data_IF_262548874332
#
_entry.id   IF_262548874332
#
_cell.length_a   1.000
_cell.length_b   1.000
_cell.length_c   1.000
_cell.angle_alpha   90.00
_cell.angle_beta   90.00
_cell.angle_gamma   90.00
#
_symmetry.space_group_name_H-M   'P 1'
#
loop_
_entity.id
_entity.type
_entity.pdbx_description
1 polymer ?
#
# COMPACT_ATOMS: atom_id res chain seq x y z
N UNK A 1 1.08 27.67 -20.23
CA UNK A 1 2.00 28.28 -20.50
C UNK A 1 3.25 27.03 -19.99
N UNK A 2 3.99 26.85 -20.54
CA UNK A 2 5.08 25.92 -20.19
C UNK A 2 5.59 26.39 -19.01
N UNK A 3 5.60 25.71 -17.78
CA UNK A 3 6.63 26.12 -16.19
C UNK A 3 7.98 26.27 -16.68
N UNK A 4 8.24 28.00 -16.11
CA UNK A 4 9.79 28.08 -15.96
C UNK A 4 10.45 27.17 -16.15
N UNK A 5 10.38 26.53 -14.87
CA UNK A 5 11.62 24.94 -14.70
C UNK A 5 12.14 24.28 -16.17
N UNK A 6 10.92 24.17 -16.88
CA UNK A 6 11.39 23.36 -17.57
C UNK A 6 11.88 23.85 -18.84
N UNK A 7 12.12 25.15 -19.02
CA UNK A 7 13.50 25.40 -19.71
C UNK A 7 14.93 25.56 -19.49
N UNK A 8 14.76 24.90 -18.29
CA UNK A 8 16.17 24.62 -17.86
C UNK A 8 17.27 23.78 -18.44
N UNK A 9 18.28 23.20 -18.44
CA UNK A 9 19.19 22.14 -19.02
C UNK A 9 18.16 20.55 -18.24
N UNK A 10 18.64 19.84 -18.75
CA UNK A 10 17.62 18.67 -18.14
C UNK A 10 18.58 17.85 -16.91
N UNK A 11 19.83 18.14 -16.73
CA UNK A 11 20.70 18.03 -15.88
C UNK A 11 20.80 19.00 -14.53
N UNK A 12 19.85 20.49 -14.32
CA UNK A 12 20.20 21.37 -13.73
C UNK A 12 18.10 20.72 -13.81
N UNK A 13 17.44 20.61 -14.10
CA UNK A 13 16.30 20.01 -13.82
C UNK A 13 16.17 18.67 -12.73
N UNK A 14 17.01 17.90 -13.08
CA UNK A 14 17.15 16.22 -12.47
C UNK A 14 18.02 16.60 -10.86
N UNK A 15 18.77 17.49 -11.12
CA UNK A 15 19.46 18.03 -9.85
C UNK A 15 18.56 18.99 -8.42
N UNK A 16 17.94 19.86 -8.93
CA UNK A 16 17.39 20.50 -8.41
C UNK A 16 15.69 19.50 -8.10
N UNK A 17 15.42 18.69 -8.26
CA UNK A 17 14.08 17.45 -8.08
C UNK A 17 15.07 16.94 -6.67
N UNK A 18 15.92 16.40 -6.65
CA UNK A 18 17.19 15.28 -6.09
C UNK A 18 16.95 16.25 -4.90
N UNK A 19 16.99 17.66 -4.51
CA UNK A 19 16.63 18.56 -3.53
C UNK A 19 15.91 18.77 -2.91
N UNK A 20 14.43 18.41 -3.63
CA UNK A 20 13.11 18.38 -2.85
C UNK A 20 12.42 17.40 -1.93
N UNK A 21 11.77 17.99 -1.11
CA UNK A 21 10.71 16.64 -0.44
C UNK A 21 10.12 15.72 -1.36
N UNK A 22 10.40 14.68 -1.10
CA UNK A 22 9.34 13.66 -2.06
C UNK A 22 8.06 13.64 -2.14
N UNK A 23 7.36 14.42 -1.61
CA UNK A 23 6.46 15.20 -2.05
C UNK A 23 5.94 16.07 -2.75
N UNK A 24 7.14 17.06 -2.57
CA UNK A 24 6.92 17.85 -3.86
C UNK A 24 7.35 17.01 -5.13
N UNK A 25 8.05 16.32 -5.22
CA UNK A 25 8.32 15.65 -6.01
C UNK A 25 7.22 14.55 -6.98
N UNK A 26 6.18 14.23 -5.95
CA UNK A 26 4.75 13.59 -6.16
C UNK A 26 4.43 14.84 -7.26
N UNK A 27 4.18 16.05 -6.52
CA UNK A 27 3.33 17.44 -7.00
C UNK A 27 3.78 17.75 -8.33
N UNK A 28 5.30 17.70 -8.29
CA UNK A 28 6.15 17.95 -9.73
C UNK A 28 5.50 16.92 -11.35
N UNK A 29 5.57 15.72 -10.73
CA UNK A 29 5.33 14.90 -11.30
C UNK A 29 3.40 14.78 -12.51
N UNK A 30 2.74 15.27 -11.45
CA UNK A 30 1.65 15.56 -11.78
C UNK A 30 1.20 17.07 -12.85
N UNK A 31 2.31 18.16 -12.93
CA UNK A 31 2.03 19.18 -13.62
C UNK A 31 1.96 19.04 -14.82
N UNK A 32 2.72 18.39 -15.44
CA UNK A 32 2.38 17.96 -17.19
C UNK A 32 3.43 16.76 -17.50
N UNK A 33 3.00 16.31 -18.37
CA UNK A 33 3.81 14.86 -19.47
C UNK A 33 5.19 15.04 -19.07
N UNK A 34 5.69 16.35 -19.84
CA UNK A 34 7.34 16.51 -19.76
C UNK A 34 8.16 16.65 -18.12
N UNK A 35 7.09 17.49 -17.11
CA UNK A 35 7.63 17.49 -16.02
C UNK A 35 7.42 15.90 -15.21
N UNK A 36 6.39 14.86 -15.77
CA UNK A 36 6.78 13.49 -15.02
C UNK A 36 7.91 12.74 -15.94
N UNK A 37 8.27 12.90 -16.89
CA UNK A 37 9.41 12.34 -17.62
C UNK A 37 10.78 12.73 -16.98
N UNK A 38 10.83 14.06 -16.10
CA UNK A 38 11.73 14.53 -15.64
C UNK A 38 11.85 14.04 -14.11
N UNK A 39 10.83 14.11 -14.16
CA UNK A 39 10.70 13.45 -12.42
C UNK A 39 10.66 11.79 -12.37
N UNK A 40 10.90 11.28 -13.45
CA UNK A 40 11.34 9.47 -13.70
C UNK A 40 12.85 9.66 -14.12
N UNK A 41 13.39 10.54 -14.70
CA UNK A 41 14.65 10.40 -14.30
C UNK A 41 15.78 10.84 -13.36
N UNK A 42 15.09 11.59 -12.56
CA UNK A 42 15.85 11.59 -10.61
C UNK A 42 15.96 10.13 -10.54
N UNK A 43 15.45 8.79 -11.12
CA UNK A 43 15.96 7.46 -10.44
C UNK A 43 15.73 6.99 -9.69
N UNK A 44 14.84 7.61 -8.52
CA UNK A 44 14.54 7.07 -7.19
C UNK A 44 14.20 5.46 -7.47
N UNK A 45 14.96 5.01 -6.56
CA UNK A 45 14.82 4.01 -6.36
C UNK A 45 14.33 2.96 -4.86
N UNK A 46 13.05 3.67 -4.86
CA UNK A 46 12.25 2.57 -3.16
C UNK A 46 12.55 1.06 -3.52
N UNK A 47 12.40 0.51 -2.26
CA UNK A 47 12.65 -1.07 -2.73
C UNK A 47 11.08 -1.50 -2.33
N UNK A 48 10.36 -0.64 -1.55
CA UNK A 48 8.85 -0.62 -1.23
C UNK A 48 8.04 0.67 -1.53
N UNK A 49 7.09 0.30 -2.18
CA UNK A 49 5.80 1.39 -2.04
C UNK A 49 4.30 0.75 -1.35
N UNK A 50 4.26 1.57 -0.10
CA UNK A 50 3.02 1.00 0.66
C UNK A 50 1.81 2.09 0.37
N UNK A 51 1.13 1.07 -0.24
CA UNK A 51 -0.95 2.09 -0.05
C UNK A 51 -0.98 1.92 1.10
N UNK A 52 -1.52 3.00 1.65
CA UNK A 52 -2.34 2.99 3.10
C UNK A 52 -3.54 3.54 2.65
N UNK A 53 -4.24 2.46 2.81
CA UNK A 53 -6.01 2.32 2.19
C UNK A 53 -6.93 2.92 3.34
N UNK A 54 -7.53 3.65 3.29
CA UNK A 54 -8.65 4.16 4.49
C UNK A 54 -9.92 4.73 3.91
N UNK A 55 -11.07 4.43 4.53
CA UNK A 55 -12.49 4.39 3.90
C UNK A 55 -12.27 5.66 2.73
N UNK A 56 -11.98 6.76 3.29
CA UNK A 56 -11.84 7.85 2.32
C UNK A 56 -10.80 8.52 1.48
N UNK A 57 -9.76 7.95 1.95
CA UNK A 57 -7.87 8.39 1.46
C UNK A 57 -7.33 7.11 1.38
N UNK A 58 -6.34 7.43 0.40
CA UNK A 58 -4.90 6.43 -0.02
C UNK A 58 -3.93 7.50 -0.19
N UNK A 59 -3.10 6.49 0.85
CA UNK A 59 -1.89 7.59 1.34
C UNK A 59 -0.31 6.78 0.71
N UNK A 60 0.28 7.14 -0.40
CA UNK A 60 1.48 6.47 -0.64
C UNK A 60 2.51 6.94 0.01
N UNK A 61 3.42 5.61 0.27
CA UNK A 61 4.74 5.91 1.30
C UNK A 61 5.67 5.15 0.75
N UNK A 62 6.96 5.74 0.81
CA UNK A 62 8.06 4.81 -0.27
C UNK A 62 9.09 4.50 1.08
N UNK A 63 9.15 3.40 1.04
CA UNK A 63 10.18 2.16 1.84
C UNK A 63 11.68 2.71 0.71
N UNK A 64 12.70 3.13 1.26
CA UNK A 64 14.44 2.86 0.48
C UNK A 64 15.25 1.51 1.08
N UNK A 65 14.81 1.23 2.13
CA UNK A 65 15.26 0.19 3.21
C UNK A 65 14.24 -0.98 3.04
N UNK A 66 15.43 -2.23 3.10
CA UNK A 66 14.63 -3.48 3.37
C UNK A 66 13.57 -3.83 4.29
N UNK A 67 13.40 -3.20 5.35
CA UNK A 67 12.77 -3.70 6.64
C UNK A 67 11.51 -2.18 6.38
N UNK A 68 10.54 -2.57 7.06
CA UNK A 68 9.65 -1.48 6.81
C UNK A 68 9.72 -0.40 8.05
N UNK A 69 10.87 -0.07 8.74
CA UNK A 69 11.82 0.88 9.11
C UNK A 69 12.29 2.25 7.97
N UNK A 70 11.68 3.40 8.54
CA UNK A 70 12.24 4.34 7.99
C UNK A 70 11.37 4.79 6.82
N UNK A 71 10.15 4.83 6.32
CA UNK A 71 8.95 5.07 5.26
C UNK A 71 8.86 6.44 4.97
N UNK A 72 9.05 7.16 3.89
CA UNK A 72 8.18 8.50 3.89
C UNK A 72 7.69 8.50 3.10
N UNK A 73 6.88 9.94 3.17
CA UNK A 73 5.17 10.54 3.01
C UNK A 73 5.28 10.60 1.27
N UNK A 74 4.83 10.07 0.44
CA UNK A 74 5.19 10.56 -1.18
C UNK A 74 3.72 11.58 -1.67
N UNK A 75 2.94 11.13 -1.44
CA UNK A 75 1.32 11.29 -2.13
C UNK A 75 -0.11 11.06 -1.18
N UNK A 76 -0.88 11.89 -1.07
CA UNK A 76 -1.90 12.07 -0.51
C UNK A 76 -3.15 12.00 -1.65
N UNK A 77 -3.89 11.34 -1.65
CA UNK A 77 -5.44 11.40 -2.20
C UNK A 77 -6.72 11.34 -1.32
N UNK A 78 -7.82 12.39 -1.76
CA UNK A 78 -9.27 12.09 -0.46
C UNK A 78 -10.14 11.83 -1.43
N UNK A 79 -10.89 10.72 -1.07
CA UNK A 79 -12.46 11.23 -1.48
C UNK A 79 -13.48 12.21 -0.97
N UNK A 80 -13.72 12.84 -1.60
CA UNK A 80 -14.78 13.96 -1.77
C UNK A 80 -16.54 12.99 -2.03
N UNK A 81 -17.15 13.84 -1.07
CA UNK A 81 -18.91 13.41 -1.81
C UNK A 81 -19.51 13.84 -3.26
N UNK A 82 -20.56 13.14 -3.01
CA UNK A 82 -21.19 13.51 -4.61
C UNK A 82 -21.32 15.01 -4.44
N UNK A 83 -22.04 15.84 -3.71
CA UNK A 83 -22.60 16.67 -4.01
C UNK A 83 -21.37 17.97 -4.07
N UNK A 84 -20.17 17.70 -3.25
CA UNK A 84 -18.87 18.58 -3.49
C UNK A 84 -18.64 18.49 -4.59
N UNK A 85 -18.59 19.05 -5.77
CA UNK A 85 -18.05 19.60 -7.29
C UNK A 85 -17.35 20.49 -7.75
N UNK A 86 -17.48 21.83 -6.76
CA UNK A 86 -16.88 23.49 -6.74
C UNK A 86 -15.66 23.05 -7.01
N UNK A 87 -15.25 24.18 -8.03
CA UNK A 87 -13.74 23.65 -7.97
C UNK A 87 -12.82 22.73 -8.56
N UNK A 88 -13.38 21.38 -9.05
CA UNK A 88 -12.94 20.55 -9.62
C UNK A 88 -12.52 20.89 -10.74
N UNK A 89 -10.99 20.59 -11.40
CA UNK A 89 -10.74 20.42 -12.29
C UNK A 89 -10.04 19.43 -12.89
N UNK A 90 -9.87 19.83 -14.21
CA UNK A 90 -9.09 17.77 -14.86
C UNK A 90 -7.85 17.86 -14.95
N UNK A 91 -7.27 16.70 -14.59
CA UNK A 91 -6.12 16.48 -14.58
C UNK A 91 -5.74 15.34 -15.22
N UNK A 92 -4.29 15.32 -15.75
CA UNK A 92 -4.10 13.81 -16.18
C UNK A 92 -3.22 12.98 -15.28
N UNK A 93 -3.60 11.84 -14.57
CA UNK A 93 -3.06 10.99 -13.99
C UNK A 93 -2.64 9.68 -14.12
N UNK A 94 -1.59 9.10 -13.95
CA UNK A 94 -1.65 7.58 -15.33
C UNK A 94 -2.11 7.21 -16.65
N UNK A 95 -2.09 8.59 -17.31
CA UNK A 95 -2.43 8.59 -18.67
C UNK A 95 -4.10 8.73 -18.38
N UNK A 96 -4.97 9.09 -17.43
CA UNK A 96 -6.19 9.19 -17.35
C UNK A 96 -6.46 10.63 -17.22
N UNK A 97 -7.61 11.28 -17.65
CA UNK A 97 -8.05 12.50 -17.45
C UNK A 97 -9.10 11.84 -16.36
N UNK A 98 -8.68 13.02 -14.95
CA UNK A 98 -9.73 12.34 -13.94
C UNK A 98 -10.29 13.99 -13.33
N UNK A 99 -11.54 14.15 -12.60
CA UNK A 99 -11.59 15.60 -12.40
C UNK A 99 -11.08 15.98 -10.51
N UNK A 100 -10.46 16.31 -10.32
CA UNK A 100 -9.08 16.58 -8.75
C UNK A 100 -9.19 18.24 -9.09
N UNK A 101 -9.45 18.57 -7.45
CA UNK A 101 -8.82 19.78 -6.57
C UNK A 101 -7.46 19.36 -6.00
N UNK A 102 -6.95 20.37 -6.00
CA UNK A 102 -5.48 20.37 -5.08
C UNK A 102 -5.88 21.08 -4.23
N UNK A 103 -5.92 20.43 -2.53
CA UNK A 103 -6.29 21.24 -1.20
C UNK A 103 -4.81 21.43 -0.51
N UNK A 104 -4.51 22.28 -0.13
CA UNK A 104 -3.45 22.83 1.08
C UNK A 104 -3.78 22.22 2.33
N UNK A 105 -3.44 21.19 3.41
CA UNK A 105 -3.71 20.63 4.56
C UNK A 105 -3.40 21.86 5.31
N UNK A 106 -4.77 21.69 6.38
CA UNK A 106 -4.41 22.13 7.34
C UNK A 106 -4.40 20.97 8.71
N UNK A 107 -4.21 19.90 8.15
CA UNK A 107 -4.75 19.05 9.48
C UNK A 107 -3.31 17.88 9.61
N UNK A 108 -2.31 18.21 8.88
CA UNK A 108 -1.13 17.32 8.89
C UNK A 108 -0.31 17.69 8.36
N UNK A 109 0.81 17.70 9.75
CA UNK A 109 2.30 18.08 9.30
C UNK A 109 3.09 16.98 8.30
N UNK A 110 2.32 16.11 8.23
CA UNK A 110 2.94 15.24 6.72
C UNK A 110 2.09 15.27 5.81
N UNK A 111 1.82 16.21 5.53
CA UNK A 111 1.29 16.71 3.84
C UNK A 111 1.03 18.32 3.96
N UNK A 112 1.74 19.29 2.77
CA UNK A 112 1.21 20.50 2.54
C UNK A 112 0.09 20.36 2.09
N UNK A 113 -0.14 19.36 1.03
CA UNK A 113 -0.91 19.48 0.00
C UNK A 113 -1.59 17.79 -0.21
N UNK A 114 -2.84 17.50 -0.80
CA UNK A 114 -3.22 16.64 -1.04
C UNK A 114 -4.50 16.62 -2.83
N UNK A 115 -4.46 15.49 -3.06
CA UNK A 115 -5.87 15.80 -3.94
C UNK A 115 -7.15 14.72 -3.86
N UNK A 116 -8.31 15.81 -3.75
CA UNK A 116 -9.19 15.65 -3.78
C UNK A 116 -10.25 14.92 -5.17
N UNK A 117 -10.85 13.76 -5.35
CA UNK A 117 -11.69 13.20 -6.07
C UNK A 117 -12.94 13.17 -5.86
N UNK A 118 -13.90 12.69 -6.44
CA UNK A 118 -15.69 12.30 -6.41
C UNK A 118 -15.56 10.95 -6.15
N UNK A 119 -16.35 10.57 -5.63
CA UNK A 119 -16.98 9.02 -5.34
C UNK A 119 -17.12 8.60 -6.38
N UNK A 120 -17.58 8.62 -7.51
CA UNK A 120 -17.60 7.75 -8.66
C UNK A 120 -16.54 8.25 -9.71
N UNK A 121 -15.54 8.35 -9.32
CA UNK A 121 -14.32 8.21 -10.04
C UNK A 121 -13.37 7.05 -9.38
N UNK A 122 -13.79 6.82 -8.43
CA UNK A 122 -12.59 6.10 -7.34
C UNK A 122 -12.24 4.67 -7.98
N UNK A 123 -12.22 4.15 -8.70
CA UNK A 123 -12.03 2.44 -9.53
C UNK A 123 -10.62 3.55 -10.14
N UNK A 124 -11.25 4.79 -11.11
CA UNK A 124 -10.48 5.11 -11.95
C UNK A 124 -8.87 5.63 -11.44
N UNK A 125 -9.64 6.26 -10.23
CA UNK A 125 -7.95 6.78 -9.50
C UNK A 125 -7.78 6.22 -8.85
N UNK A 126 -7.61 4.97 -8.63
CA UNK A 126 -7.23 4.24 -7.68
C UNK A 126 -6.00 3.40 -8.74
N UNK A 127 -6.49 2.57 -9.47
CA UNK A 127 -6.02 2.22 -10.48
C UNK A 127 -5.18 3.34 -11.79
N UNK A 128 -5.59 4.90 -11.96
CA UNK A 128 -4.27 5.33 -12.80
C UNK A 128 -3.00 6.17 -11.54
N UNK A 129 -3.59 6.16 -10.40
CA UNK A 129 -2.71 6.19 -9.42
C UNK A 129 -1.49 5.19 -8.99
N UNK A 130 -1.73 4.06 -9.21
CA UNK A 130 -0.79 2.82 -9.11
C UNK A 130 -0.04 2.96 -10.57
N UNK A 131 -0.75 3.53 -11.82
CA UNK A 131 -0.13 3.22 -13.01
C UNK A 131 0.93 4.29 -13.15
N UNK A 132 0.67 5.57 -12.28
CA UNK A 132 1.56 7.02 -12.22
C UNK A 132 2.86 6.81 -11.16
N UNK A 133 2.60 5.29 -10.35
CA UNK A 133 3.51 5.08 -9.69
C UNK A 133 4.66 4.50 -10.60
N UNK A 134 4.00 3.24 -10.74
CA UNK A 134 5.02 2.63 -11.78
C UNK A 134 5.61 3.14 -12.65
N UNK A 135 5.06 4.35 -13.10
CA UNK A 135 5.82 4.71 -14.28
C UNK A 135 6.62 5.46 -13.58
N UNK A 136 6.93 6.15 -12.66
CA UNK A 136 7.64 6.98 -11.92
C UNK A 136 8.78 6.10 -11.71
N UNK A 137 8.44 5.35 -11.08
CA UNK A 137 9.41 4.07 -10.05
C UNK A 137 10.54 2.61 -11.56
N UNK A 138 11.04 2.98 -11.88
CA UNK A 138 11.87 2.03 -13.21
C UNK A 138 11.94 1.00 -12.21
N UNK A 139 12.61 0.67 -11.04
CA UNK A 139 13.04 -0.17 -10.46
C UNK A 139 12.02 -1.04 -9.99
N UNK A 140 10.93 -0.85 -10.37
CA UNK A 140 9.06 -1.80 -10.06
C UNK A 140 9.25 -2.28 -8.66
N UNK A 141 9.27 -1.37 -7.62
CA UNK A 141 9.48 -1.43 -6.35
C UNK A 141 8.40 -2.72 -6.02
N UNK A 142 8.76 -3.36 -4.28
CA UNK A 142 7.85 -4.54 -4.22
C UNK A 142 6.56 -3.30 -3.63
N UNK A 143 5.33 -3.66 -4.19
CA UNK A 143 4.08 -3.47 -3.62
C UNK A 143 3.44 -3.82 -2.24
N UNK A 144 3.26 -3.03 -1.19
CA UNK A 144 2.51 -3.63 -0.19
C UNK A 144 1.29 -2.71 0.22
N UNK A 145 0.17 -3.59 0.00
CA UNK A 145 -1.08 -2.18 1.01
C UNK A 145 -0.96 -2.66 2.63
N UNK A 146 -1.69 -1.75 3.06
CA UNK A 146 -2.09 -1.14 4.54
C UNK A 146 -3.66 -0.90 4.47
N UNK A 147 -4.21 -1.76 5.30
CA UNK A 147 -5.80 -1.84 5.38
C UNK A 147 -6.35 -1.62 7.08
N UNK A 148 -6.95 -0.53 6.88
CA UNK A 148 -7.16 -0.33 8.66
C UNK A 148 -8.49 -0.42 8.74
N UNK A 149 -9.51 -0.78 8.38
CA UNK A 149 -10.78 -0.94 8.25
C UNK A 149 -11.53 -2.02 7.16
N UNK A 150 -12.67 -2.27 7.86
CA UNK A 150 -13.55 -3.39 6.43
C UNK A 150 -13.33 -2.67 5.06
N UNK A 151 -14.10 -1.29 5.08
CA UNK A 151 -14.45 -0.57 3.81
C UNK A 151 -13.16 -0.65 2.95
N UNK A 152 -11.96 -0.76 3.81
CA UNK A 152 -10.99 -0.35 2.80
C UNK A 152 -10.31 -1.59 2.14
N UNK A 153 -10.60 -2.37 2.95
CA UNK A 153 -10.40 -4.28 2.09
C UNK A 153 -10.81 -3.98 0.63
N UNK A 154 -11.75 -4.08 0.18
CA UNK A 154 -12.74 -4.13 -1.10
C UNK A 154 -12.01 -2.53 -1.83
N UNK A 155 -11.60 -1.56 -1.44
CA UNK A 155 -10.85 -1.08 -1.93
C UNK A 155 -9.70 -1.58 -2.41
N UNK A 156 -8.63 -1.72 -1.74
CA UNK A 156 -7.49 -2.35 -1.57
C UNK A 156 -7.21 -3.35 -2.91
N UNK A 157 -8.60 -4.10 -2.87
CA UNK A 157 -8.21 -5.00 -4.07
C UNK A 157 -8.00 -4.28 -5.21
N UNK A 158 -8.58 -2.86 -5.78
CA UNK A 158 -7.86 -2.52 -6.85
C UNK A 158 -6.47 -2.22 -7.11
N UNK A 159 -5.75 -2.41 -6.17
CA UNK A 159 -4.39 -1.77 -6.14
C UNK A 159 -3.58 -3.65 -6.27
N UNK A 160 -2.94 -3.52 -8.01
CA UNK A 160 -2.43 -5.07 -8.32
C UNK A 160 -1.21 -5.03 -7.96
N UNK A 161 -0.62 -6.56 -8.10
CA UNK A 161 0.49 -7.21 -8.24
C UNK A 161 0.88 -6.80 -6.31
N UNK A 162 0.53 -6.75 -5.06
CA UNK A 162 0.57 -6.53 -4.24
C UNK A 162 1.25 -7.56 -3.47
N UNK A 163 2.31 -7.60 -3.10
CA UNK A 163 3.66 -8.74 -2.22
C UNK A 163 2.94 -9.02 -0.97
N UNK A 164 2.74 -7.81 -0.19
CA UNK A 164 2.73 -7.73 0.74
C UNK A 164 1.83 -6.79 1.41
N UNK A 165 1.08 -7.60 2.65
CA UNK A 165 -0.09 -6.79 2.83
C UNK A 165 -0.05 -6.81 4.87
N UNK A 166 -0.32 -5.68 5.24
CA UNK A 166 -1.06 -5.73 6.45
C UNK A 166 -2.11 -5.01 6.54
N UNK A 167 -2.88 -6.18 7.55
CA UNK A 167 -4.13 -5.86 7.98
C UNK A 167 -4.59 -5.65 9.21
N UNK A 168 -4.88 -4.40 9.51
CA UNK A 168 -5.64 -4.14 11.17
C UNK A 168 -6.89 -3.61 11.36
N UNK A 169 -7.82 -4.54 11.54
CA UNK A 169 -8.99 -4.58 11.96
C UNK A 169 -9.42 -4.90 13.13
N UNK A 170 -10.74 -4.43 13.88
CA UNK A 170 -11.01 -5.06 15.18
C UNK A 170 -11.65 -6.10 14.93
N UNK A 171 -12.48 -6.37 13.79
CA UNK A 171 -13.04 -7.40 13.96
C UNK A 171 -12.66 -8.28 12.68
N UNK A 172 -12.58 -9.36 12.58
CA UNK A 172 -11.75 -10.11 10.88
C UNK A 172 -12.70 -11.43 11.00
N UNK A 173 -13.27 -11.75 10.03
CA UNK A 173 -14.07 -12.72 9.30
C UNK A 173 -12.86 -13.60 8.77
N UNK A 174 -12.97 -14.95 8.92
CA UNK A 174 -12.56 -15.41 7.63
C UNK A 174 -12.59 -15.74 6.42
N UNK A 175 -14.25 -15.78 6.41
CA UNK A 175 -14.70 -15.04 4.76
C UNK A 175 -14.20 -13.88 3.81
N UNK A 176 -14.07 -12.85 5.23
CA UNK A 176 -13.30 -11.46 4.25
C UNK A 176 -12.10 -11.56 4.08
N UNK A 177 -11.20 -12.68 4.65
CA UNK A 177 -9.97 -12.63 4.60
C UNK A 177 -9.60 -13.39 3.05
N UNK A 178 -10.17 -14.09 2.97
CA UNK A 178 -10.43 -15.40 2.06
C UNK A 178 -10.79 -14.23 0.67
N UNK A 179 -11.76 -13.82 0.80
CA UNK A 179 -12.14 -12.83 -0.46
C UNK A 179 -11.31 -11.67 -0.77
N UNK A 180 -10.23 -11.07 0.13
CA UNK A 180 -9.06 -10.13 0.39
C UNK A 180 -8.20 -10.95 -1.07
N UNK A 181 -7.43 -12.45 -0.14
CA UNK A 181 -6.44 -13.17 -0.46
C UNK A 181 -6.73 -13.56 -1.94
N UNK A 182 -8.06 -13.63 -2.49
CA UNK A 182 -8.42 -14.04 -3.71
C UNK A 182 -8.14 -13.33 -4.84
N UNK A 183 -8.18 -11.70 -4.25
CA UNK A 183 -8.25 -10.80 -5.41
C UNK A 183 -6.45 -10.19 -5.18
N UNK A 184 -5.83 -10.75 -4.20
CA UNK A 184 -4.07 -10.73 -4.91
C UNK A 184 -3.98 -11.51 -4.67
N UNK A 185 -3.72 -12.67 -5.53
CA UNK A 185 -3.06 -13.93 -5.71
C UNK A 185 -1.68 -14.03 -5.89
N UNK A 186 -1.23 -13.36 -5.89
CA UNK A 186 0.63 -12.58 -5.82
C UNK A 186 1.33 -12.67 -4.56
N UNK A 187 0.62 -12.44 -3.65
CA UNK A 187 0.57 -11.56 -1.75
C UNK A 187 1.49 -13.34 -1.51
N UNK A 188 2.91 -12.77 -1.04
CA UNK A 188 3.50 -14.00 -0.41
C UNK A 188 3.77 -13.78 1.45
N UNK A 189 3.46 -12.44 1.70
CA UNK A 189 3.52 -11.28 2.96
C UNK A 189 2.40 -11.26 3.58
N UNK A 190 1.73 -11.93 4.91
CA UNK A 190 0.66 -11.11 5.10
C UNK A 190 0.52 -11.36 6.72
N UNK A 191 0.76 -9.68 7.43
CA UNK A 191 0.67 -9.26 8.69
C UNK A 191 -0.83 -9.15 9.01
N UNK A 192 -1.22 -9.90 9.95
CA UNK A 192 -2.40 -9.73 10.66
C UNK A 192 -2.10 -9.25 11.79
N UNK A 193 -3.05 -7.82 11.76
CA UNK A 193 -3.24 -7.40 13.59
C UNK A 193 -4.34 -6.91 13.78
N UNK A 194 -5.00 -8.04 13.98
CA UNK A 194 -6.73 -8.07 14.19
C UNK A 194 -6.95 -9.26 15.09
N UNK A 195 -8.46 -8.58 15.63
CA UNK A 195 -8.91 -9.76 16.46
C UNK A 195 -9.95 -10.66 15.41
N UNK A 196 -9.43 -11.98 15.28
CA UNK A 196 -10.62 -12.98 14.72
C UNK A 196 -11.99 -13.07 15.78
N UNK A 197 -13.00 -12.54 14.98
CA UNK A 197 -14.62 -13.39 15.55
C UNK A 197 -14.74 -14.72 15.46
N UNK A 198 -14.20 -15.46 14.86
CA UNK A 198 -14.09 -16.77 14.44
C UNK A 198 -13.02 -17.27 14.82
N UNK A 199 -12.65 -18.43 15.59
CA UNK A 199 -11.53 -18.88 16.12
C UNK A 199 -11.33 -20.15 14.86
N UNK A 200 -11.91 -20.26 13.42
CA UNK A 200 -12.00 -21.14 12.72
C UNK A 200 -11.39 -20.86 11.56
N UNK A 201 -10.19 -20.77 10.59
CA UNK A 201 -9.51 -20.70 9.25
C UNK A 201 -10.07 -21.85 8.90
N UNK A 202 -10.45 -21.97 7.73
CA UNK A 202 -10.59 -23.22 6.96
C UNK A 202 -9.19 -24.18 6.83
N UNK A 203 -9.45 -25.22 6.64
CA UNK A 203 -8.51 -26.32 6.11
C UNK A 203 -7.66 -25.92 5.15
N UNK A 204 -8.17 -25.61 3.78
CA UNK A 204 -7.82 -24.87 2.84
C UNK A 204 -7.02 -23.67 2.56
N UNK A 205 -7.42 -23.05 3.94
CA UNK A 205 -7.14 -21.48 3.15
C UNK A 205 -5.78 -21.25 2.59
N UNK A 206 -6.35 -19.90 1.86
CA UNK A 206 -4.76 -19.61 1.23
C UNK A 206 -3.74 -19.08 2.08
N UNK A 207 -4.25 -19.16 3.24
CA UNK A 207 -2.99 -17.88 3.86
C UNK A 207 -1.89 -18.90 4.23
N UNK A 208 -2.35 -20.82 4.03
CA UNK A 208 -1.24 -21.57 4.82
C UNK A 208 -0.25 -21.73 2.96
N UNK A 209 -0.75 -20.98 2.45
CA UNK A 209 0.14 -21.29 1.16
C UNK A 209 1.01 -19.69 1.12
N UNK A 210 1.17 -19.50 1.96
CA UNK A 210 2.17 -17.82 1.54
C UNK A 210 3.47 -18.07 2.31
N UNK A 211 4.15 -17.75 1.84
CA UNK A 211 5.58 -17.67 2.42
C UNK A 211 5.76 -17.32 3.81
N UNK A 212 5.19 -16.30 4.06
CA UNK A 212 5.57 -15.33 5.30
C UNK A 212 4.39 -14.90 5.76
N UNK A 213 4.05 -15.28 7.23
CA UNK A 213 2.70 -14.86 8.07
C UNK A 213 3.87 -14.22 9.41
N UNK A 214 2.68 -12.52 9.37
CA UNK A 214 2.68 -12.38 10.74
C UNK A 214 1.43 -12.60 11.64
N UNK A 215 1.15 -12.93 12.63
CA UNK A 215 0.01 -12.54 13.54
C UNK A 215 0.45 -12.37 14.67
N UNK A 216 -0.49 -10.95 15.22
CA UNK A 216 -0.74 -10.71 16.34
C UNK A 216 -1.74 -11.21 17.20
N UNK A 217 -1.62 -11.36 18.36
CA UNK A 217 -2.98 -11.38 19.06
C UNK A 217 -3.27 -12.95 19.00
N UNK A 218 -2.05 -13.78 18.68
CA UNK A 218 -2.35 -15.16 18.37
C UNK A 218 -2.72 -16.18 19.07
N UNK A 219 -2.81 -15.84 20.46
CA UNK A 219 -3.37 -16.95 22.15
C UNK A 219 -3.85 -18.27 21.06
N UNK A 220 -5.39 -17.71 20.93
CA UNK A 220 -5.77 -19.27 21.19
C UNK A 220 -6.01 -19.93 19.75
N UNK A 221 -5.14 -19.00 18.53
CA UNK A 221 -5.10 -19.41 17.22
C UNK A 221 -3.30 -20.33 17.62
N UNK A 222 -2.94 -20.04 17.82
CA UNK A 222 -1.68 -20.27 17.89
C UNK A 222 -0.65 -22.09 17.20
N UNK A 223 -1.59 -22.91 18.47
CA UNK A 223 -1.64 -23.81 18.35
C UNK A 223 -1.99 -24.40 16.79
N UNK A 224 -2.72 -23.89 16.04
CA UNK A 224 -3.71 -24.00 14.64
C UNK A 224 -2.70 -23.63 13.69
N UNK A 225 -2.16 -21.94 13.91
CA UNK A 225 -0.88 -21.84 13.21
C UNK A 225 0.20 -22.42 12.91
N UNK A 226 0.61 -22.57 14.42
CA UNK A 226 2.20 -23.47 14.02
C UNK A 226 1.51 -24.91 13.44
N UNK A 227 0.51 -25.18 13.72
CA UNK A 227 0.36 -26.91 12.93
C UNK A 227 0.77 -26.87 11.41
N UNK A 228 -0.70 -25.93 11.02
CA UNK A 228 -1.02 -25.75 9.65
C UNK A 228 0.05 -25.03 8.51
N UNK A 229 0.64 -23.96 9.24
CA UNK A 229 1.24 -23.17 8.15
C UNK A 229 2.68 -23.80 7.97
N UNK A 230 3.16 -23.66 6.95
CA UNK A 230 4.15 -24.73 6.42
C UNK A 230 5.14 -23.27 5.42
N UNK A 231 4.45 -21.84 5.42
CA UNK A 231 5.95 -21.10 5.16
C UNK A 231 6.90 -20.78 5.17
N UNK A 232 7.66 -20.32 5.33
CA UNK A 232 9.29 -19.98 5.43
C UNK A 232 9.29 -19.18 6.79
N UNK A 233 8.71 -18.52 6.62
CA UNK A 233 8.86 -17.13 8.12
C UNK A 233 7.32 -17.03 9.22
N UNK A 234 7.56 -17.48 10.05
CA UNK A 234 5.92 -17.68 11.11
C UNK A 234 6.42 -16.35 12.05
N UNK A 235 6.03 -15.19 12.51
CA UNK A 235 6.23 -14.24 13.59
C UNK A 235 4.82 -14.46 14.48
N UNK A 236 4.77 -14.44 15.24
CA UNK A 236 3.29 -14.77 16.41
C UNK A 236 3.95 -14.01 17.41
N UNK A 237 3.07 -13.33 17.63
CA UNK A 237 3.11 -11.84 18.80
C UNK A 237 1.69 -12.37 19.34
N UNK A 238 1.77 -11.98 21.20
CA UNK A 238 1.19 -12.58 22.29
C UNK A 238 0.32 -14.25 21.74
N UNK A 239 1.80 -14.77 21.52
CA UNK A 239 1.17 -16.32 21.47
C UNK A 239 0.89 -16.87 22.42
N UNK A 240 0.38 -18.32 22.55
CA UNK A 240 0.42 -19.46 23.85
C UNK A 240 1.72 -20.06 23.90
N UNK A 241 2.24 -20.20 24.50
CA UNK A 241 3.08 -21.23 24.82
C UNK A 241 3.44 -22.47 25.44
N UNK A 242 3.12 -22.91 24.30
CA UNK A 242 3.48 -24.70 24.62
C UNK A 242 4.68 -25.74 24.21
N UNK A 243 5.64 -26.06 24.95
CA UNK A 243 6.90 -26.66 24.50
C UNK A 243 6.54 -27.66 23.95
N UNK A 244 5.40 -28.63 23.58
CA UNK A 244 5.33 -29.77 22.47
C UNK A 244 4.74 -29.05 21.18
N UNK A 245 3.92 -27.58 20.82
CA UNK A 245 3.69 -27.40 20.11
C UNK A 245 4.81 -26.95 19.36
N UNK A 246 5.52 -25.98 19.73
CA UNK A 246 7.04 -25.75 19.27
C UNK A 246 8.17 -26.35 18.94
N UNK A 247 8.27 -28.17 19.43
CA UNK A 247 8.54 -28.97 19.12
C UNK A 247 8.41 -29.83 18.08
N UNK A 248 6.94 -29.52 17.70
CA UNK A 248 6.19 -30.01 16.65
C UNK A 248 6.75 -29.14 15.08
N UNK A 249 6.49 -27.72 15.52
CA UNK A 249 6.68 -26.93 14.77
C UNK A 249 8.44 -26.67 13.67
N UNK A 250 9.16 -27.45 15.16
CA UNK A 250 10.58 -27.15 14.80
C UNK A 250 11.08 -28.62 13.69
N UNK A 251 10.35 -29.67 14.57
CA UNK A 251 10.92 -30.71 13.52
C UNK A 251 9.76 -31.01 12.40
N UNK A 252 9.15 -30.13 12.22
CA UNK A 252 8.63 -30.47 10.56
C UNK A 252 9.16 -28.89 9.54
N UNK A 253 9.75 -27.86 10.44
CA UNK A 253 10.70 -26.74 9.59
C UNK A 253 11.89 -27.82 8.91
N UNK A 254 12.63 -28.43 10.10
CA UNK A 254 13.86 -29.30 9.76
C UNK A 254 14.12 -30.25 8.97
N UNK A 255 12.92 -30.94 8.44
CA UNK A 255 12.62 -31.80 7.36
C UNK A 255 12.19 -31.63 6.37
N UNK A 256 11.94 -30.14 6.07
CA UNK A 256 11.97 -29.45 4.58
C UNK A 256 12.96 -28.59 4.01
#
# INVERSE_FOLDING_TARGET
>A
MPLPFLKLPGLVQVEVLKQLELRDVFWMSLCCEQMKEVTRSVDLQPKRVHYLVAYNRIQIVLGFLEYNENVHQFGLVRRISYGDTEDLKKMKLGGKTIKTRCIESTESKNFTHYLEYLHSEQSVVINSLQLHINYIFRNEPRVQINVYCTDSLSLSTLIKNAKDSLILQRLFSTATLEYFMKRHPTLESLHIKSDFSNSNLLEDAMLWKLDRLVFRNSEDMTQMLMRKFNGRYMILDNSNYCKEFWHELIRKWMRK
#
